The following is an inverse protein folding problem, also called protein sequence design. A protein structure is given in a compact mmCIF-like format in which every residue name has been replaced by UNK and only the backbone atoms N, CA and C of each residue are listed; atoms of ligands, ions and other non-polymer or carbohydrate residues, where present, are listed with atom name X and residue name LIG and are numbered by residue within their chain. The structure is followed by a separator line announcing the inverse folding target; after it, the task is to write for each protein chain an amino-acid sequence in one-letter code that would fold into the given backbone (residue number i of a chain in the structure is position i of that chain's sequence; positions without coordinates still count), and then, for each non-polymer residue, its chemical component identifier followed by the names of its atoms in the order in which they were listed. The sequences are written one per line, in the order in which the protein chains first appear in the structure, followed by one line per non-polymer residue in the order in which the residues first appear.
data_IF_202155718154
#
_entry.id   IF_202155718154
#
_cell.length_a   1.000
_cell.length_b   1.000
_cell.length_c   1.000
_cell.angle_alpha   90.00
_cell.angle_beta   90.00
_cell.angle_gamma   90.00
#
_symmetry.space_group_name_H-M   'P 1'
#
loop_
_entity.id
_entity.type
_entity.pdbx_description
1 polymer ?
#
# COMPACT_ATOMS: atom_id res chain seq x y z
N UNK A 1 32.58 -11.87 -21.77
CA UNK A 1 32.82 -10.11 -21.43
C UNK A 1 31.55 -9.94 -20.69
N UNK A 2 30.57 -9.97 -21.38
CA UNK A 2 29.06 -9.28 -20.60
C UNK A 2 28.65 -9.81 -19.45
N UNK A 3 28.53 -11.39 -19.34
CA UNK A 3 28.25 -11.66 -17.85
C UNK A 3 29.16 -11.18 -17.06
N UNK A 4 30.15 -11.07 -17.05
CA UNK A 4 31.26 -10.40 -15.83
C UNK A 4 31.04 -9.25 -15.61
N UNK A 5 30.81 -8.48 -16.42
CA UNK A 5 30.07 -6.70 -16.18
C UNK A 5 29.21 -6.65 -15.71
N UNK A 6 27.96 -7.80 -16.11
CA UNK A 6 26.73 -8.08 -15.51
C UNK A 6 27.01 -8.38 -14.09
N UNK A 7 27.78 -9.27 -13.75
CA UNK A 7 27.98 -9.21 -12.35
C UNK A 7 28.73 -8.56 -11.36
N UNK A 8 29.27 -7.84 -12.29
CA UNK A 8 30.00 -6.77 -11.30
C UNK A 8 29.44 -5.85 -11.00
N UNK A 9 28.21 -5.19 -12.27
CA UNK A 9 26.71 -4.04 -11.82
C UNK A 9 25.83 -4.86 -10.31
N UNK A 10 25.90 -5.96 -10.38
CA UNK A 10 24.97 -6.54 -9.44
C UNK A 10 25.71 -6.36 -8.00
N UNK A 11 27.19 -6.81 -7.95
CA UNK A 11 27.93 -6.60 -7.04
C UNK A 11 27.99 -5.29 -6.51
N UNK A 12 28.17 -3.97 -7.46
CA UNK A 12 27.82 -2.53 -6.95
C UNK A 12 26.59 -2.24 -6.51
N UNK A 13 25.71 -2.17 -6.64
CA UNK A 13 24.78 -2.26 -6.34
C UNK A 13 24.00 -3.09 -5.18
N UNK A 14 24.95 -4.09 -4.59
CA UNK A 14 24.12 -4.77 -3.43
C UNK A 14 25.14 -4.33 -2.19
N UNK A 15 24.43 -4.04 -1.04
CA UNK A 15 24.94 -3.92 0.01
C UNK A 15 25.24 -5.50 0.97
N UNK A 16 26.52 -5.81 0.94
CA UNK A 16 26.71 -6.93 1.79
C UNK A 16 26.99 -6.44 3.06
N UNK A 17 25.79 -6.55 4.17
CA UNK A 17 25.48 -6.20 5.01
C UNK A 17 25.34 -7.95 6.38
N UNK A 18 24.65 -7.16 7.42
CA UNK A 18 24.50 -7.83 8.76
C UNK A 18 22.80 -8.56 8.61
N UNK A 19 21.96 -9.40 9.12
CA UNK A 19 20.94 -9.75 8.95
C UNK A 19 20.26 -8.64 9.23
N UNK A 20 20.55 -8.23 10.65
CA UNK A 20 19.41 -7.08 11.41
C UNK A 20 19.28 -5.95 9.98
N UNK A 21 20.47 -5.28 9.56
CA UNK A 21 20.21 -4.42 8.99
C UNK A 21 19.28 -4.79 7.53
N UNK A 22 19.36 -5.77 7.15
CA UNK A 22 18.73 -6.62 5.87
C UNK A 22 17.42 -6.17 6.59
N UNK A 23 16.95 -6.65 7.75
CA UNK A 23 15.42 -6.78 8.44
C UNK A 23 14.91 -5.06 7.99
N UNK A 24 15.61 -4.60 8.66
CA UNK A 24 15.55 -3.09 9.04
C UNK A 24 14.95 -2.46 7.72
N UNK A 25 15.63 -2.86 6.57
CA UNK A 25 15.18 -2.25 5.13
C UNK A 25 14.53 -3.14 4.23
N UNK A 26 13.85 -4.04 4.91
CA UNK A 26 12.61 -4.77 4.78
C UNK A 26 11.53 -4.12 5.18
N UNK A 27 12.13 -4.31 6.63
CA UNK A 27 10.53 -3.17 7.45
C UNK A 27 10.41 -1.91 6.87
N UNK A 28 11.31 -1.08 6.52
CA UNK A 28 11.31 0.14 6.23
C UNK A 28 10.73 0.22 4.63
N UNK A 29 10.49 -0.81 3.91
CA UNK A 29 10.05 -0.84 2.33
C UNK A 29 8.71 -1.33 2.49
N UNK A 30 8.12 -2.36 3.66
CA UNK A 30 7.22 -2.85 3.43
C UNK A 30 6.46 -2.04 4.39
N UNK A 31 6.35 -1.14 5.32
CA UNK A 31 5.39 -0.66 6.38
C UNK A 31 5.77 0.52 5.67
N UNK A 32 6.72 1.68 4.95
CA UNK A 32 6.56 2.74 4.48
C UNK A 32 6.80 3.17 3.27
N UNK A 33 7.88 2.93 2.81
CA UNK A 33 8.66 3.52 1.76
C UNK A 33 7.92 3.05 0.44
N UNK A 34 7.67 2.16 0.01
CA UNK A 34 7.09 1.03 -0.74
C UNK A 34 5.78 0.50 -0.78
N UNK A 35 5.36 -0.56 -0.23
CA UNK A 35 4.58 -1.30 -0.31
C UNK A 35 3.03 -0.90 0.60
N UNK A 36 3.25 0.17 1.60
CA UNK A 36 1.56 0.93 1.80
C UNK A 36 1.09 1.91 0.89
N UNK A 37 2.20 2.17 -0.33
CA UNK A 37 2.20 3.14 -1.48
C UNK A 37 1.33 2.37 -2.70
N UNK A 38 2.00 1.51 -2.49
CA UNK A 38 1.57 0.71 -4.17
C UNK A 38 0.56 -0.08 -3.44
N UNK A 39 -0.23 -0.36 -2.54
CA UNK A 39 -1.40 -0.92 -1.57
C UNK A 39 -2.26 0.18 -2.24
N UNK A 40 -2.21 1.17 -1.84
CA UNK A 40 -3.00 2.45 -1.48
C UNK A 40 -3.58 2.69 -3.25
N UNK A 41 -2.59 2.42 -3.73
CA UNK A 41 -2.60 2.90 -5.81
C UNK A 41 -3.64 1.90 -5.95
N UNK A 42 -3.43 0.30 -5.90
CA UNK A 42 -4.20 -0.95 -6.51
C UNK A 42 -5.36 -0.76 -6.12
N UNK A 43 -5.97 -0.66 -4.81
CA UNK A 43 -7.26 -0.54 -4.09
C UNK A 43 -7.91 0.55 -4.85
N UNK A 44 -7.32 1.79 -5.19
CA UNK A 44 -7.91 2.84 -5.90
C UNK A 44 -8.18 3.05 -7.22
N UNK A 45 -6.74 2.06 -7.74
CA UNK A 45 -7.06 1.79 -9.14
C UNK A 45 -7.78 1.12 -9.66
N UNK A 46 -8.15 -0.11 -8.71
CA UNK A 46 -9.43 -0.90 -9.56
C UNK A 46 -10.58 -0.13 -9.32
N UNK A 47 -10.76 0.80 -8.05
CA UNK A 47 -12.15 1.29 -8.37
C UNK A 47 -12.36 2.16 -9.15
N UNK A 48 -11.36 2.89 -9.40
CA UNK A 48 -11.18 4.26 -10.64
C UNK A 48 -10.99 3.64 -12.30
N UNK A 49 -11.19 2.54 -12.08
CA UNK A 49 -10.85 1.37 -12.93
C UNK A 49 -9.71 1.57 -14.02
N UNK A 50 -8.33 2.03 -13.06
CA UNK A 50 -7.14 2.48 -13.94
C UNK A 50 -6.74 0.61 -14.54
N UNK A 51 -5.89 0.51 -15.45
CA UNK A 51 -5.24 -0.82 -16.02
C UNK A 51 -3.71 -0.70 -15.21
N UNK A 52 -3.00 0.57 -14.99
CA UNK A 52 -1.86 0.44 -14.98
C UNK A 52 -1.53 1.56 -13.62
N UNK A 53 -0.10 1.31 -12.67
CA UNK A 53 0.12 1.74 -11.45
C UNK A 53 0.48 2.98 -12.00
N UNK A 54 1.37 3.08 -13.18
CA UNK A 54 2.23 4.55 -14.01
C UNK A 54 0.87 5.49 -14.32
N UNK A 55 -0.18 4.74 -14.26
CA UNK A 55 -1.09 6.08 -15.33
C UNK A 55 -1.79 6.69 -14.49
N UNK A 56 -1.85 6.30 -13.16
CA UNK A 56 -2.53 6.73 -11.73
C UNK A 56 -1.94 7.63 -11.09
N UNK A 57 -0.06 7.39 -10.76
CA UNK A 57 0.69 8.48 -10.51
C UNK A 57 0.42 9.86 -11.57
N UNK A 58 -0.45 9.78 -12.78
CA UNK A 58 -0.82 11.04 -13.40
C UNK A 58 -2.06 11.85 -12.89
N UNK A 59 -2.72 11.10 -12.24
CA UNK A 59 -4.14 11.74 -11.36
C UNK A 59 -3.49 12.32 -10.28
N UNK A 60 -3.92 13.59 -9.98
CA UNK A 60 -2.95 14.61 -8.94
C UNK A 60 -3.43 13.89 -7.40
N UNK A 61 -5.16 14.08 -7.29
CA UNK A 61 -5.59 12.99 -5.94
C UNK A 61 -4.92 12.10 -5.27
N UNK A 62 -4.11 10.67 -6.28
CA UNK A 62 -3.86 9.59 -6.13
C UNK A 62 -2.01 9.57 -5.75
N UNK A 63 -1.85 10.56 -6.48
CA UNK A 63 -0.35 11.23 -6.64
C UNK A 63 -0.12 11.95 -5.07
N UNK A 64 -1.13 12.92 -4.81
CA UNK A 64 -0.88 13.82 -3.30
C UNK A 64 -1.46 12.41 -2.42
N UNK A 65 -2.16 11.46 -2.39
CA UNK A 65 -2.28 10.29 -1.34
C UNK A 65 -0.81 9.68 -1.14
N UNK A 66 -0.51 9.29 -2.33
CA UNK A 66 1.13 8.37 -1.94
C UNK A 66 2.04 9.42 -1.09
N UNK A 67 2.13 10.46 -1.16
CA UNK A 67 3.13 11.50 -0.76
C UNK A 67 2.40 11.67 1.03
N UNK A 68 1.23 11.59 0.81
CA UNK A 68 0.77 12.11 2.33
C UNK A 68 1.09 10.72 3.04
N UNK A 69 1.02 9.38 2.30
CA UNK A 69 1.25 8.18 3.39
C UNK A 69 2.77 7.99 3.55
N UNK A 70 3.24 8.26 2.51
CA UNK A 70 5.15 7.96 2.84
C UNK A 70 5.81 8.93 3.30
N UNK A 71 6.10 10.10 2.55
CA UNK A 71 6.36 11.40 3.53
C UNK A 71 5.86 11.36 4.35
N UNK A 72 4.65 12.15 4.38
CA UNK A 72 3.87 12.85 5.54
C UNK A 72 4.03 11.82 6.98
N UNK A 73 3.20 10.71 6.52
CA UNK A 73 2.90 9.83 7.44
C UNK A 73 3.74 8.59 7.74
N UNK A 74 4.23 8.17 6.85
CA UNK A 74 5.30 6.91 7.33
C UNK A 74 6.58 7.63 7.81
N UNK A 75 6.97 8.68 7.45
CA UNK A 75 8.47 9.12 7.64
C UNK A 75 8.78 9.20 9.13
N UNK A 76 8.08 9.76 10.08
CA UNK A 76 7.91 9.87 11.37
C UNK A 76 7.95 9.32 11.72
N UNK A 77 7.14 7.51 11.81
CA UNK A 77 7.62 6.48 12.54
C UNK A 77 9.19 5.71 11.81
N UNK A 78 9.45 6.00 10.82
CA UNK A 78 10.03 4.79 9.50
C UNK A 78 11.13 4.14 10.74
N UNK A 79 11.40 3.12 10.02
CA UNK A 79 12.82 2.22 10.33
C UNK A 79 13.88 2.57 9.30
N UNK A 80 14.74 3.21 10.37
CA UNK A 80 15.95 3.89 10.05
C UNK A 80 16.96 2.43 9.40
N UNK A 81 17.33 2.05 8.24
CA UNK A 81 18.28 1.23 8.34
C UNK A 81 20.07 1.46 8.46
N UNK A 82 19.80 2.80 8.42
CA UNK A 82 21.85 3.33 8.47
C UNK A 82 22.41 3.35 7.56
N UNK A 83 21.97 2.13 6.42
CA UNK A 83 22.64 2.44 5.02
C UNK A 83 22.27 3.02 3.95
N UNK A 84 20.65 3.09 3.77
CA UNK A 84 20.19 3.96 3.21
C UNK A 84 19.10 4.99 3.64
N UNK A 85 18.79 6.12 3.18
CA UNK A 85 17.99 6.59 3.40
C UNK A 85 17.07 6.50 3.25
N UNK A 86 16.04 6.48 4.01
CA UNK A 86 14.09 6.07 3.87
C UNK A 86 13.77 7.03 3.25
N UNK A 87 14.11 8.63 3.40
CA UNK A 87 13.47 9.81 2.86
C UNK A 87 14.32 9.84 1.04
N UNK A 88 15.27 9.53 0.43
CA UNK A 88 15.83 9.35 -0.64
C UNK A 88 15.15 8.61 -1.12
N UNK A 89 15.49 6.92 -0.62
CA UNK A 89 14.35 5.91 -1.26
C UNK A 89 13.08 6.21 -1.43
N UNK A 90 12.35 6.90 -0.85
CA UNK A 90 10.49 6.85 -0.96
C UNK A 90 10.29 8.24 -2.37
N UNK A 91 11.39 9.25 -2.14
CA UNK A 91 10.97 10.00 -3.35
C UNK A 91 11.59 9.58 -4.58
N UNK A 92 12.71 8.50 -4.77
CA UNK A 92 13.09 7.68 -5.77
C UNK A 92 11.95 6.73 -5.87
N UNK A 93 10.92 6.15 -4.86
CA UNK A 93 9.57 5.33 -5.49
C UNK A 93 8.84 6.30 -6.05
N UNK A 94 8.40 7.28 -5.56
CA UNK A 94 6.80 8.25 -5.62
C UNK A 94 7.45 8.43 -7.01
N UNK A 95 8.85 9.50 -7.85
CA UNK A 95 9.03 10.16 -8.49
C UNK A 95 9.22 9.44 -9.96
N UNK A 96 10.10 8.52 -9.58
CA UNK A 96 11.06 7.49 -10.46
C UNK A 96 10.23 6.05 -10.76
N UNK A 97 10.10 4.58 -9.47
CA UNK A 97 9.83 4.05 -10.29
C UNK A 97 8.23 3.60 -10.34
N UNK A 98 7.26 4.20 -9.13
CA UNK A 98 5.98 3.63 -9.90
C UNK A 98 5.14 4.74 -10.78
N UNK A 99 5.75 5.90 -11.60
CA UNK A 99 5.22 6.52 -12.67
C UNK A 99 6.31 5.68 -13.81
N UNK A 100 6.71 4.94 -13.78
CA UNK A 100 7.69 4.42 -14.67
C UNK A 100 6.58 3.24 -15.88
N UNK A 101 6.41 3.89 -17.06
CA UNK A 101 5.81 2.66 -17.88
C UNK A 101 6.45 1.82 -18.24
N UNK A 102 7.25 1.32 -18.33
CA UNK A 102 7.90 0.19 -18.55
C UNK A 102 8.13 -0.86 -17.32
N UNK A 103 8.18 -0.56 -16.23
CA UNK A 103 7.58 -1.69 -15.22
C UNK A 103 5.72 -1.70 -15.15
N UNK A 104 5.15 -2.76 -15.84
CA UNK A 104 3.92 -2.97 -16.18
C UNK A 104 3.07 -3.39 -14.93
N UNK A 105 2.99 -2.56 -14.06
CA UNK A 105 2.18 -3.43 -12.68
C UNK A 105 0.33 -2.86 -13.12
N UNK A 106 -0.32 -4.05 -13.01
CA UNK A 106 -1.76 -3.41 -12.61
C UNK A 106 -2.06 -3.38 -10.94
N UNK A 107 -3.34 -2.46 -11.40
CA UNK A 107 -3.61 -2.26 -9.84
C UNK A 107 -4.50 -4.01 -9.25
N UNK A 108 -4.67 -4.54 -9.89
CA UNK A 108 -5.28 -6.23 -10.04
C UNK A 108 -4.45 -6.72 -9.36
N UNK A 109 -3.47 -6.81 -10.02
CA UNK A 109 -2.47 -7.86 -9.46
C UNK A 109 -1.77 -7.63 -8.24
N UNK A 110 -1.69 -6.23 -7.92
CA UNK A 110 -0.84 -5.52 -7.10
C UNK A 110 -1.86 -5.83 -5.26
N UNK A 111 -3.44 -5.85 -5.99
CA UNK A 111 -4.27 -5.94 -4.97
C UNK A 111 -4.67 -7.55 -4.50
N UNK A 112 -3.80 -8.59 -5.02
CA UNK A 112 -4.43 -9.79 -4.50
C UNK A 112 -3.75 -9.92 -2.72
N UNK A 113 -4.35 -10.42 -2.14
CA UNK A 113 -4.14 -10.92 -0.74
C UNK A 113 -3.73 -9.66 -0.11
N UNK A 114 -4.73 -8.85 -0.34
CA UNK A 114 -5.01 -7.37 0.64
C UNK A 114 -5.11 -7.83 2.02
N UNK A 115 -5.93 -8.85 2.18
CA UNK A 115 -6.27 -8.67 3.71
C UNK A 115 -4.89 -8.91 4.58
N UNK A 116 -4.15 -9.63 3.87
CA UNK A 116 -2.78 -10.46 4.31
C UNK A 116 -1.91 -9.07 4.64
N UNK A 117 -1.94 -7.80 3.93
CA UNK A 117 -1.54 -6.92 3.80
C UNK A 117 -1.32 -5.81 4.61
N UNK A 118 -2.53 -5.86 4.82
CA UNK A 118 -2.78 -4.61 5.41
C UNK A 118 -2.75 -4.09 6.54
N UNK A 119 -2.66 -5.09 7.78
CA UNK A 119 -2.12 -4.93 8.96
C UNK A 119 -0.70 -5.00 9.05
N UNK A 120 0.54 -5.40 8.05
CA UNK A 120 1.82 -5.30 8.20
C UNK A 120 1.72 -3.99 7.73
N UNK A 121 1.16 -3.75 6.48
CA UNK A 121 1.75 -2.20 5.81
C UNK A 121 0.85 -1.01 6.47
N UNK A 122 0.08 -1.08 7.03
CA UNK A 122 -0.69 0.11 7.56
C UNK A 122 -0.59 0.26 9.26
N UNK A 123 -1.02 -0.97 9.76
CA UNK A 123 -1.22 -1.38 10.90
C UNK A 123 -0.40 -1.25 11.64
N UNK A 124 1.02 -1.62 11.11
CA UNK A 124 2.60 -1.24 12.34
C UNK A 124 2.61 0.28 12.23
N UNK A 125 2.62 0.90 10.94
CA UNK A 125 2.52 2.29 11.20
C UNK A 125 1.72 2.99 12.16
N UNK A 126 0.56 2.69 12.60
CA UNK A 126 -0.25 2.74 13.49
C UNK A 126 -0.01 2.68 14.53
N UNK A 127 0.28 1.57 15.05
CA UNK A 127 1.21 0.92 16.03
C UNK A 127 2.02 1.33 17.06
N UNK A 128 3.08 2.10 15.46
CA UNK A 128 4.45 2.91 15.93
C UNK A 128 3.55 4.38 16.36
N UNK A 129 2.88 5.14 15.31
CA UNK A 129 2.45 6.17 16.44
C UNK A 129 1.39 6.11 17.79
N UNK A 130 0.49 5.70 17.91
CA UNK A 130 0.60 4.68 19.22
C UNK A 130 1.45 4.84 20.69
N UNK A 131 2.53 4.11 20.02
CA UNK A 131 3.72 3.86 20.61
C UNK A 131 4.69 5.14 20.78
N UNK A 132 4.76 5.60 20.17
CA UNK A 132 5.72 7.48 19.78
C UNK A 132 5.17 8.38 20.31
N UNK A 133 3.59 8.61 20.38
CA UNK A 133 2.92 9.76 20.40
C UNK A 133 1.85 9.44 20.88
N UNK A 134 1.39 8.13 21.80
CA UNK A 134 0.23 8.03 22.36
C UNK A 134 -1.26 7.83 22.21
N UNK A 135 -1.25 8.17 20.46
CA UNK A 135 -2.86 8.09 19.55
C UNK A 135 -1.95 7.80 18.30
N UNK A 136 -2.78 7.70 17.58
CA UNK A 136 -2.67 7.70 16.01
C UNK A 136 -4.24 8.80 15.29
N UNK A 137 -4.28 9.82 16.21
CA UNK A 137 -5.19 10.90 15.59
C UNK A 137 -4.81 11.57 14.33
N UNK A 138 -3.87 12.00 14.38
CA UNK A 138 -2.96 12.69 13.47
C UNK A 138 -3.02 12.21 11.81
N UNK A 139 -3.12 10.54 11.36
CA UNK A 139 -3.31 10.26 10.54
C UNK A 139 -4.74 10.33 9.77
N UNK A 140 -4.29 10.36 8.40
CA UNK A 140 -5.71 10.93 7.64
C UNK A 140 -5.28 9.89 5.98
N UNK A 141 -4.73 9.67 5.30
CA UNK A 141 -4.30 9.28 4.12
C UNK A 141 -4.18 7.65 4.44
N UNK A 142 -3.59 7.26 5.71
CA UNK A 142 -3.40 5.42 6.00
C UNK A 142 -4.43 5.21 6.57
N UNK A 143 -5.65 5.80 7.22
CA UNK A 143 -7.16 5.50 7.01
C UNK A 143 -7.84 5.40 5.98
N UNK A 144 -7.52 6.70 5.30
CA UNK A 144 -8.24 6.65 4.00
C UNK A 144 -7.92 5.15 3.26
N UNK A 145 -6.70 5.19 2.77
CA UNK A 145 -5.99 4.40 1.99
C UNK A 145 -6.94 2.55 2.68
N UNK A 146 -7.28 2.14 4.28
CA UNK A 146 -7.76 1.69 4.50
C UNK A 146 -9.61 1.40 4.47
N UNK A 147 -9.74 2.54 4.31
CA UNK A 147 -11.44 3.11 3.61
C UNK A 147 -11.44 2.53 2.21
N UNK A 148 -10.78 2.72 1.98
CA UNK A 148 -10.26 2.69 0.16
C UNK A 148 -10.41 1.00 0.07
N UNK A 149 -9.57 0.24 0.79
CA UNK A 149 -9.66 -1.18 0.50
C UNK A 149 -11.21 -1.68 1.03
N UNK A 150 -11.68 -1.34 2.01
CA UNK A 150 -13.42 -1.59 2.05
C UNK A 150 -14.04 -1.32 1.43
N UNK A 151 -14.10 -0.16 0.58
CA UNK A 151 -14.39 -0.26 -0.45
C UNK A 151 -14.16 -0.65 -1.72
N UNK A 152 -13.10 -1.29 -2.09
CA UNK A 152 -13.11 -1.65 -3.09
C UNK A 152 -13.75 -3.38 -3.09
N UNK A 153 -13.72 -3.93 -1.76
CA UNK A 153 -13.95 -5.56 -1.42
C UNK A 153 -15.94 -5.14 -1.75
N UNK A 154 -16.32 -3.89 -2.34
CA UNK A 154 -17.68 -4.72 -2.86
C UNK A 154 -17.61 -4.71 -4.41
N UNK A 155 -16.48 -4.95 -4.91
CA UNK A 155 -16.54 -5.31 -6.32
C UNK A 155 -17.43 -4.13 -7.68
N UNK A 156 -17.66 -2.69 -7.00
CA UNK A 156 -18.05 -1.95 -7.78
C UNK A 156 -17.35 -0.76 -7.59
N UNK A 157 -16.81 -0.21 -9.29
CA UNK A 157 -16.57 0.88 -9.48
C UNK A 157 -16.82 1.93 -9.17
N UNK A 158 -16.49 3.61 -9.26
CA UNK A 158 -17.20 4.62 -9.26
C UNK A 158 -18.43 4.69 -10.25
N UNK A 159 -18.47 4.69 -11.09
CA UNK A 159 -19.28 4.16 -12.36
C UNK A 159 -20.53 3.17 -12.01
N UNK A 160 -20.24 2.44 -11.01
CA UNK A 160 -21.13 1.50 -10.71
C UNK A 160 -21.54 -0.07 -11.21
N UNK A 161 -20.14 -0.20 -12.38
CA UNK A 161 -19.90 -1.14 -12.89
C UNK A 161 -19.35 -2.07 -11.62
N UNK A 162 -19.82 -3.50 -12.26
CA UNK A 162 -18.95 -4.48 -11.46
C UNK A 162 -17.71 -4.89 -12.06
N UNK A 163 -16.71 -5.07 -11.38
CA UNK A 163 -15.17 -6.26 -11.07
C UNK A 163 -15.16 -7.09 -10.67
N UNK A 164 -14.54 -7.98 -10.93
CA UNK A 164 -13.70 -8.91 -10.25
C UNK A 164 -12.62 -8.86 -9.65
N UNK A 165 -13.26 -9.07 -7.98
CA UNK A 165 -12.30 -8.93 -7.09
C UNK A 165 -10.80 -9.97 -7.11
N UNK A 166 -9.34 -9.24 -7.00
CA UNK A 166 -8.30 -10.05 -6.58
C UNK A 166 -8.52 -11.03 -6.07
N UNK A 167 -7.57 -12.59 -6.13
CA UNK A 167 -7.63 -13.31 -5.14
C UNK A 167 -6.87 -13.39 -3.75
N UNK A 168 -8.04 -13.46 -3.07
CA UNK A 168 -7.24 -13.54 -1.57
C UNK A 168 -8.19 -14.77 -0.36
N UNK A 169 -7.47 -14.83 0.84
CA UNK A 169 -7.46 -16.18 1.38
C UNK A 169 -8.50 -15.73 2.42
N UNK A 170 -9.16 -14.24 2.48
CA UNK A 170 -10.09 -13.90 3.46
C UNK A 170 -11.55 -13.36 2.57
N UNK A 171 -11.40 -13.24 1.09
CA UNK A 171 -12.46 -13.08 -0.14
C UNK A 171 -13.41 -13.52 0.01
N UNK A 172 -13.78 -14.81 1.00
CA UNK A 172 -15.44 -15.34 0.71
C UNK A 172 -16.15 -15.19 2.33
N UNK A 173 -15.49 -14.53 3.47
CA UNK A 173 -15.43 -13.82 4.63
C UNK A 173 -15.57 -12.26 4.58
N UNK A 174 -14.71 -11.78 4.03
CA UNK A 174 -14.69 -10.08 3.86
C UNK A 174 -15.85 -10.33 2.53
N UNK A 175 -16.59 -10.64 1.43
CA UNK A 175 -17.69 -10.58 0.78
C UNK A 175 -18.97 -11.07 1.32
N UNK A 176 -19.16 -12.28 2.20
CA UNK A 176 -20.23 -11.92 3.18
C UNK A 176 -20.47 -11.13 4.34
N UNK A 177 -19.21 -10.83 4.83
CA UNK A 177 -19.60 -9.89 5.92
C UNK A 177 -20.31 -8.55 5.60
N UNK A 178 -19.77 -8.05 3.98
CA UNK A 178 -20.43 -6.87 3.28
C UNK A 178 -21.63 -7.17 2.42
N UNK A 179 -22.43 -8.26 2.13
CA UNK A 179 -23.48 -8.48 1.13
C UNK A 179 -24.67 -8.03 1.64
N UNK A 180 -24.92 -7.48 2.33
CA UNK A 180 -25.79 -6.31 2.55
C UNK A 180 -25.70 -4.63 2.19
N UNK A 181 -24.34 -4.12 2.20
CA UNK A 181 -24.03 -2.87 1.66
C UNK A 181 -23.92 -2.98 0.54
N UNK A 182 -24.42 -1.68 0.01
CA UNK A 182 -24.65 -1.18 -1.54
C UNK A 182 -24.49 -0.46 -1.44
N UNK A 183 -23.47 -0.32 -3.08
CA UNK A 183 -22.97 1.32 -3.37
C UNK A 183 -23.96 2.51 -3.54
N UNK A 184 -23.68 3.22 -2.91
CA UNK A 184 -24.31 4.75 -2.79
C UNK A 184 -25.62 4.97 -1.71
N UNK A 185 -25.76 3.73 -1.10
CA UNK A 185 -26.08 3.96 0.17
C UNK A 185 -25.65 3.94 1.33
N UNK A 186 -25.31 4.99 1.95
CA UNK A 186 -24.12 5.32 3.09
C UNK A 186 -24.83 4.71 4.11
N UNK A 187 -26.28 4.42 4.76
CA UNK A 187 -26.40 3.48 5.57
C UNK A 187 -26.45 2.18 5.81
N UNK A 188 -26.37 1.62 4.43
CA UNK A 188 -25.90 0.37 4.36
C UNK A 188 -25.00 -0.37 5.16
N UNK A 189 -23.46 0.76 5.20
CA UNK A 189 -22.65 -0.19 6.21
C UNK A 189 -22.51 0.54 7.35
N UNK A 190 -22.73 -0.38 8.07
CA UNK A 190 -23.01 -0.17 9.40
C UNK A 190 -21.44 -0.76 10.42
N UNK A 191 -20.86 -0.82 10.12
CA UNK A 191 -19.49 -1.44 10.92
C UNK A 191 -18.83 -2.90 10.52
N UNK A 192 -20.00 -3.84 9.66
CA UNK A 192 -19.67 -5.01 9.31
C UNK A 192 -18.25 -5.34 9.17
N UNK A 193 -17.08 -4.69 9.05
CA UNK A 193 -15.66 -5.04 9.22
C UNK A 193 -14.71 -4.84 10.30
N UNK A 194 -15.62 -4.18 10.83
CA UNK A 194 -14.85 -4.03 12.45
C UNK A 194 -14.43 -4.70 13.53
N UNK A 195 -15.20 -6.07 13.34
CA UNK A 195 -14.26 -7.47 13.86
C UNK A 195 -13.56 -7.68 13.42
N UNK A 196 -13.05 -7.94 11.85
CA UNK A 196 -12.19 -8.12 11.06
C UNK A 196 -11.19 -7.23 11.19
N UNK A 197 -11.08 -6.25 11.32
CA UNK A 197 -10.12 -5.09 11.56
C UNK A 197 -9.79 -5.07 13.05
N UNK A 198 -10.04 -4.94 13.68
CA UNK A 198 -9.75 -5.36 15.15
C UNK A 198 -9.22 -6.51 15.92
N UNK A 199 -9.02 -7.36 15.05
CA UNK A 199 -8.52 -8.50 15.01
C UNK A 199 -7.00 -8.33 15.07
N UNK A 200 -6.22 -8.10 16.12
CA UNK A 200 -5.01 -8.30 16.29
C UNK A 200 -3.95 -9.04 15.35
#
# INVERSE_FOLDING_TARGET
LSIRRQRQMCIRDSYMTDRDTVNKVERMKVTTCLNPLHTALAVYGCVLGYTLIADEMKDEELNRLVHEIGPVEGMPVVTDPGILSPEAFVDEVINVRIPNPFMPDTPQRIATDTSQKVGIRYGETIKAYVAQYGDAEKLKAIPLAIAGWCRYLLGVDDKGEKFELSSDPMLAELTAALKDVKFGEKESYTGQLKSILSND
#
